data_IF_154457377084
#
_entry.id   IF_154457377084
#
_cell.length_a   1.000
_cell.length_b   1.000
_cell.length_c   1.000
_cell.angle_alpha   90.00
_cell.angle_beta   90.00
_cell.angle_gamma   90.00
#
_symmetry.space_group_name_H-M   'P 1'
#
loop_
_entity.id
_entity.type
_entity.pdbx_description
1 polymer ?
#
# COMPACT_ATOMS: atom_id res chain seq x y z
N UNK A 1 9.82 57.22 23.91
CA UNK A 1 10.62 55.58 24.29
C UNK A 1 9.15 54.94 23.55
N UNK A 2 9.29 54.27 22.45
CA UNK A 2 8.07 53.84 21.83
C UNK A 2 8.62 52.40 21.88
N UNK A 3 7.53 51.43 21.89
CA UNK A 3 7.54 50.35 22.36
C UNK A 3 7.91 49.47 20.23
N UNK A 4 8.47 48.48 20.35
CA UNK A 4 8.22 47.85 18.86
C UNK A 4 8.88 46.56 19.43
N UNK A 5 7.47 45.43 19.28
CA UNK A 5 7.79 44.05 19.26
C UNK A 5 8.81 43.13 18.03
N UNK A 6 8.41 41.79 18.20
CA UNK A 6 8.31 41.08 17.42
C UNK A 6 9.60 40.31 17.48
N UNK A 7 9.56 39.20 18.33
CA UNK A 7 9.03 37.34 18.02
C UNK A 7 9.85 36.91 16.58
N UNK A 8 10.40 36.64 16.78
CA UNK A 8 11.21 35.57 15.28
C UNK A 8 10.58 34.34 16.00
N UNK A 9 9.28 33.64 15.57
CA UNK A 9 8.72 32.38 15.81
C UNK A 9 9.16 31.47 14.65
N UNK A 10 9.65 29.99 15.39
CA UNK A 10 10.26 28.77 14.99
C UNK A 10 9.61 28.43 13.82
N UNK A 11 10.02 28.61 12.26
CA UNK A 11 9.22 27.48 11.33
C UNK A 11 9.31 26.00 11.23
N UNK A 12 7.89 25.77 11.63
CA UNK A 12 7.77 24.19 12.09
C UNK A 12 7.69 24.13 10.97
N UNK A 13 8.00 22.54 10.12
CA UNK A 13 8.14 22.00 9.38
C UNK A 13 6.67 21.64 8.41
N UNK A 14 6.69 22.25 7.50
CA UNK A 14 5.17 22.19 6.53
C UNK A 14 5.41 21.16 5.68
N UNK A 15 5.23 19.57 6.21
CA UNK A 15 4.96 18.53 5.35
C UNK A 15 3.44 17.51 5.74
N UNK A 16 2.63 18.41 5.85
CA UNK A 16 1.13 18.19 6.12
C UNK A 16 0.03 18.54 4.85
N UNK A 17 -0.77 17.74 3.90
CA UNK A 17 -1.87 17.68 3.82
C UNK A 17 -2.00 18.07 2.36
N UNK A 18 -2.36 16.68 1.40
CA UNK A 18 -3.56 16.43 0.47
C UNK A 18 -4.00 15.25 0.56
N UNK A 19 -4.42 14.19 1.01
CA UNK A 19 -5.88 13.39 0.83
C UNK A 19 -5.91 12.95 2.04
N UNK A 20 -7.31 12.68 2.23
CA UNK A 20 -8.04 12.76 3.73
C UNK A 20 -8.01 11.26 4.15
N UNK A 21 -6.24 10.92 4.94
CA UNK A 21 -5.56 9.55 5.42
C UNK A 21 -6.60 8.93 6.23
N UNK A 22 -7.27 8.01 5.03
CA UNK A 22 -7.45 6.77 5.39
C UNK A 22 -6.21 6.13 6.49
N UNK A 23 -6.19 6.05 7.69
CA UNK A 23 -5.55 5.49 8.73
C UNK A 23 -4.48 4.54 8.39
N UNK A 24 -4.84 3.87 7.16
CA UNK A 24 -4.27 2.36 6.65
C UNK A 24 -2.54 3.03 5.61
N UNK A 25 -2.67 4.09 5.53
CA UNK A 25 -1.13 4.61 4.68
C UNK A 25 -0.33 4.73 5.79
N UNK A 26 1.02 5.33 5.06
CA UNK A 26 2.70 5.01 5.56
C UNK A 26 3.34 3.61 6.07
N UNK A 27 2.77 2.87 5.38
CA UNK A 27 3.97 1.49 5.60
C UNK A 27 4.58 1.68 4.03
N UNK A 28 5.60 1.04 3.71
CA UNK A 28 6.61 0.69 2.28
C UNK A 28 7.28 0.06 2.47
N UNK A 29 6.71 -0.81 1.40
CA UNK A 29 7.39 -2.65 1.34
C UNK A 29 8.78 -1.65 0.63
N UNK A 30 10.03 -2.87 1.66
CA UNK A 30 11.29 -2.37 1.22
C UNK A 30 12.04 -1.56 2.57
N UNK A 31 11.17 -0.40 2.94
CA UNK A 31 11.49 0.71 3.57
C UNK A 31 10.61 0.32 5.28
N UNK A 32 9.63 -0.32 5.47
CA UNK A 32 9.10 -0.23 6.88
C UNK A 32 9.06 -1.58 7.23
N UNK A 33 9.51 -1.37 8.86
CA UNK A 33 9.76 -2.81 9.71
C UNK A 33 8.62 -3.40 10.02
N UNK A 34 8.46 -4.04 11.01
CA UNK A 34 7.78 -4.86 11.94
C UNK A 34 7.27 -3.69 13.11
N UNK A 35 8.42 -3.28 13.50
CA UNK A 35 8.24 -2.15 14.61
C UNK A 35 7.42 -0.74 13.80
N UNK A 36 7.90 0.12 12.56
CA UNK A 36 6.91 0.72 12.72
C UNK A 36 5.98 0.24 12.39
N UNK A 37 5.25 -0.95 11.56
CA UNK A 37 3.91 -1.60 11.44
C UNK A 37 3.32 -1.26 12.58
N UNK A 38 3.66 -2.35 13.99
CA UNK A 38 3.60 -1.99 15.20
C UNK A 38 2.92 -1.07 16.11
N UNK A 39 4.17 0.00 15.45
CA UNK A 39 4.26 1.53 15.66
C UNK A 39 2.76 2.22 15.35
N UNK A 40 2.18 1.96 13.88
CA UNK A 40 0.94 2.14 13.84
C UNK A 40 -0.11 1.90 13.53
N UNK A 41 -0.04 0.42 13.80
CA UNK A 41 -1.86 -0.41 13.73
C UNK A 41 -1.83 -0.85 15.24
N UNK A 42 -0.77 -0.98 15.69
CA UNK A 42 -0.49 -2.14 17.42
C UNK A 42 0.04 -3.23 16.79
N UNK A 43 -0.95 -4.31 18.27
CA UNK A 43 -0.80 -5.92 17.49
C UNK A 43 -1.60 -5.97 16.64
N UNK A 44 -1.46 -7.03 15.73
CA UNK A 44 -2.41 -7.57 15.30
C UNK A 44 -3.08 -8.81 15.41
N UNK A 45 -4.21 -9.01 14.96
CA UNK A 45 -5.39 -9.56 15.07
C UNK A 45 -4.94 -11.29 14.90
N UNK A 46 -4.01 -11.72 14.28
CA UNK A 46 -3.18 -12.84 13.77
C UNK A 46 -1.78 -12.84 13.54
N UNK A 47 -0.95 -13.64 13.71
CA UNK A 47 0.42 -13.88 13.41
C UNK A 47 0.84 -14.82 12.63
N UNK A 48 1.14 -15.15 11.81
CA UNK A 48 1.30 -16.50 10.73
C UNK A 48 3.08 -16.84 10.11
N UNK A 49 3.93 -17.71 10.40
CA UNK A 49 4.78 -17.84 9.83
C UNK A 49 4.70 -19.11 8.53
N UNK A 50 6.00 -18.63 7.65
CA UNK A 50 5.42 -19.39 6.09
C UNK A 50 7.04 -19.26 5.25
N UNK A 51 7.36 -19.92 4.65
CA UNK A 51 8.02 -20.18 4.41
C UNK A 51 8.34 -19.55 2.48
N UNK A 52 8.57 -18.63 2.19
CA UNK A 52 8.77 -17.97 0.84
C UNK A 52 9.89 -18.06 0.38
N UNK A 53 10.10 -18.47 -1.10
CA UNK A 53 11.34 -18.79 -1.52
C UNK A 53 12.49 -19.02 -0.67
N UNK A 54 12.08 -20.24 -0.06
CA UNK A 54 13.09 -20.68 0.70
C UNK A 54 13.68 -20.00 2.93
N UNK A 55 12.80 -18.88 2.56
CA UNK A 55 13.49 -17.83 4.02
C UNK A 55 12.23 -18.17 4.50
N UNK A 56 12.22 -17.79 6.16
CA UNK A 56 10.92 -17.82 7.10
C UNK A 56 10.73 -16.62 6.67
N UNK A 57 9.53 -16.47 6.93
CA UNK A 57 8.75 -15.33 6.43
C UNK A 57 7.27 -15.20 7.55
N UNK A 58 6.94 -13.57 7.88
CA UNK A 58 6.01 -13.49 9.01
C UNK A 58 5.17 -13.25 8.73
N UNK A 59 3.74 -13.22 8.94
CA UNK A 59 2.30 -12.46 8.30
C UNK A 59 1.91 -12.06 9.59
N UNK A 60 1.66 -10.90 9.59
CA UNK A 60 0.93 -10.01 10.28
C UNK A 60 -0.89 -10.01 9.46
N UNK A 61 -1.92 -10.34 10.43
CA UNK A 61 -3.63 -9.80 10.22
C UNK A 61 -3.78 -9.15 10.73
N UNK A 62 -4.68 -7.88 10.39
CA UNK A 62 -4.95 -7.25 10.90
C UNK A 62 -6.80 -7.30 10.78
N UNK A 63 -8.06 -7.73 11.09
CA UNK A 63 -9.00 -7.44 10.97
C UNK A 63 -9.77 -6.74 12.29
N UNK A 64 -11.23 -6.49 11.79
CA UNK A 64 -12.00 -5.85 13.04
C UNK A 64 -11.77 -6.84 14.38
N UNK A 65 -11.69 -5.57 15.39
CA UNK A 65 -11.87 -4.32 15.33
C UNK A 65 -9.86 -3.95 15.43
N UNK A 66 -9.30 -4.68 14.69
CA UNK A 66 -7.66 -4.27 14.69
C UNK A 66 -7.38 -3.41 13.30
N UNK A 67 -8.56 -3.64 12.13
CA UNK A 67 -8.22 -3.34 10.85
C UNK A 67 -7.90 -1.99 11.18
N UNK A 68 -7.17 -1.17 10.11
CA UNK A 68 -7.45 0.60 9.69
C UNK A 68 -8.59 0.82 9.60
N UNK A 69 -8.82 2.20 9.49
CA UNK A 69 -10.14 2.52 9.00
C UNK A 69 -10.26 2.88 7.69
N UNK A 70 -11.93 2.32 7.24
CA UNK A 70 -11.69 1.79 5.30
C UNK A 70 -11.09 0.89 5.46
N UNK A 71 -10.68 0.07 5.74
CA UNK A 71 -10.04 -1.44 5.73
C UNK A 71 -10.77 -2.31 6.37
N UNK A 72 -11.37 -3.42 5.58
CA UNK A 72 -11.88 -4.57 5.91
C UNK A 72 -10.80 -5.61 7.02
N UNK A 73 -9.80 -5.82 5.98
CA UNK A 73 -8.52 -6.47 6.22
C UNK A 73 -7.13 -6.48 5.70
N UNK A 74 -6.36 -6.05 6.19
CA UNK A 74 -4.88 -5.67 6.14
C UNK A 74 -4.59 -6.97 6.62
N UNK A 75 -3.05 -7.20 5.09
CA UNK A 75 -2.37 -8.36 5.75
C UNK A 75 -1.08 -7.83 5.46
N UNK A 76 0.35 -7.88 6.07
CA UNK A 76 1.44 -7.72 6.26
C UNK A 76 2.06 -8.50 6.57
N UNK A 77 2.91 -8.82 4.99
CA UNK A 77 3.80 -9.79 4.84
C UNK A 77 5.23 -9.58 5.21
N UNK A 78 6.21 -9.90 5.82
CA UNK A 78 7.37 -9.72 6.80
C UNK A 78 8.49 -10.64 5.71
N UNK A 79 9.59 -10.09 5.29
CA UNK A 79 10.90 -11.09 4.94
C UNK A 79 11.23 -10.80 3.57
N UNK A 80 12.41 -9.73 3.41
CA UNK A 80 12.59 -9.47 2.04
C UNK A 80 13.92 -9.92 1.57
N UNK A 81 14.32 -10.85 0.62
CA UNK A 81 15.65 -11.02 0.03
C UNK A 81 16.06 -9.62 -0.71
N UNK A 82 17.32 -9.00 -0.02
CA UNK A 82 17.65 -7.60 -0.98
C UNK A 82 18.97 -8.51 -1.45
N UNK A 83 19.73 -8.01 -2.11
CA UNK A 83 21.18 -8.02 -3.13
C UNK A 83 22.18 -8.62 -1.76
N UNK A 84 22.36 -7.04 -0.89
CA UNK A 84 22.88 -7.58 0.46
C UNK A 84 22.78 -8.68 1.52
N UNK A 85 21.66 -9.36 1.58
CA UNK A 85 20.80 -10.84 2.47
C UNK A 85 19.51 -10.63 2.70
N UNK A 86 18.98 -11.51 3.30
CA UNK A 86 17.75 -11.47 3.84
C UNK A 86 17.85 -10.45 4.89
N UNK A 87 16.52 -10.03 5.24
CA UNK A 87 15.99 -9.02 5.90
C UNK A 87 14.37 -9.72 6.80
N UNK A 88 14.65 -10.15 7.59
CA UNK A 88 12.94 -10.51 8.60
C UNK A 88 12.27 -9.93 8.73
N UNK A 89 12.71 -8.60 8.82
CA UNK A 89 11.95 -7.52 9.63
C UNK A 89 11.57 -6.68 8.51
N UNK A 90 11.56 -6.58 7.93
CA UNK A 90 11.22 -5.58 6.24
C UNK A 90 10.09 -6.20 6.00
N UNK A 91 9.05 -5.14 5.97
CA UNK A 91 7.86 -5.18 4.53
C UNK A 91 8.19 -5.79 3.40
N UNK A 92 7.77 -7.08 2.94
CA UNK A 92 7.62 -7.19 1.69
C UNK A 92 6.93 -7.29 0.59
N UNK A 93 5.57 -6.83 1.55
CA UNK A 93 3.92 -6.90 0.64
C UNK A 93 3.63 -6.30 1.96
N UNK A 94 2.10 -5.94 1.13
CA UNK A 94 1.06 -5.13 1.91
C UNK A 94 -0.28 -5.72 1.02
N UNK A 95 -1.23 -6.06 1.61
CA UNK A 95 -2.50 -6.18 1.12
C UNK A 95 -3.47 -5.61 1.93
N UNK A 96 -3.99 -4.95 0.66
CA UNK A 96 -5.38 -4.01 1.78
C UNK A 96 -7.14 -4.47 1.31
N UNK A 97 -7.60 -5.02 1.38
CA UNK A 97 -8.83 -5.34 1.37
C UNK A 97 -9.84 -3.94 1.92
N UNK A 98 -10.33 -3.21 1.52
CA UNK A 98 -11.46 -2.01 1.53
C UNK A 98 -12.56 -2.65 1.66
N UNK A 99 -13.10 -1.62 2.66
CA UNK A 99 -14.62 -1.45 2.82
C UNK A 99 -15.20 -1.34 1.46
N UNK A 100 -16.57 -1.43 1.38
CA UNK A 100 -16.71 -0.74 0.08
C UNK A 100 -17.07 0.95 0.58
N UNK A 101 -17.17 1.74 -1.02
CA UNK A 101 -17.02 2.97 -0.99
C UNK A 101 -15.53 3.60 -0.01
N UNK A 102 -14.61 2.84 0.41
CA UNK A 102 -13.42 3.32 0.79
C UNK A 102 -12.11 4.13 -0.27
N UNK A 103 -12.49 2.84 -1.44
CA UNK A 103 -11.76 3.98 -2.29
C UNK A 103 -12.37 3.75 -3.82
N UNK A 104 -12.77 4.36 -4.78
CA UNK A 104 -13.16 4.45 -5.86
C UNK A 104 -11.69 4.37 -6.82
N UNK A 105 -12.04 4.01 -8.34
CA UNK A 105 -11.48 4.44 -9.06
C UNK A 105 -10.56 5.32 -9.45
N UNK A 106 -11.43 6.67 -8.94
CA UNK A 106 -11.41 8.01 -9.14
C UNK A 106 -10.00 8.29 -8.01
N UNK A 107 -10.85 7.38 -6.53
CA UNK A 107 -9.01 7.85 -5.81
C UNK A 107 -8.06 7.45 -5.82
N UNK A 108 -7.99 6.17 -6.17
CA UNK A 108 -6.94 5.63 -7.06
C UNK A 108 -6.20 6.40 -7.91
N UNK A 109 -6.75 6.85 -9.04
CA UNK A 109 -5.81 7.63 -10.10
C UNK A 109 -5.30 9.16 -9.31
N UNK A 110 -6.49 9.55 -8.42
CA UNK A 110 -5.78 11.12 -8.22
C UNK A 110 -4.67 10.85 -7.05
N UNK A 111 -4.78 9.39 -6.17
CA UNK A 111 -3.13 9.06 -5.43
C UNK A 111 -2.56 8.48 -5.77
N UNK A 112 -1.91 7.41 -7.03
CA UNK A 112 -1.18 7.26 -7.66
C UNK A 112 -0.72 7.62 -9.20
N UNK A 113 -1.57 8.40 -9.17
CA UNK A 113 -1.62 8.59 -11.05
C UNK A 113 -2.28 7.80 -12.27
N UNK A 114 -2.12 7.88 -13.66
CA UNK A 114 -2.24 7.28 -14.46
C UNK A 114 -1.97 5.41 -14.35
N UNK A 115 -2.55 4.26 -14.07
CA UNK A 115 -1.61 3.09 -14.04
C UNK A 115 -0.83 2.85 -15.46
N UNK A 116 0.49 2.50 -15.23
CA UNK A 116 1.27 2.22 -16.79
C UNK A 116 0.72 0.60 -17.13
N UNK A 117 -0.25 0.04 -16.97
CA UNK A 117 -1.06 -0.97 -17.63
C UNK A 117 -2.29 -0.98 -17.03
N UNK A 118 -3.45 -1.51 -17.61
CA UNK A 118 -4.61 -1.82 -17.49
C UNK A 118 -5.09 -3.10 -18.33
N UNK A 119 -5.43 -4.10 -17.44
CA UNK A 119 -5.72 -5.62 -18.14
C UNK A 119 -7.30 -5.39 -17.92
N UNK A 120 -7.75 -5.33 -18.93
CA UNK A 120 -9.54 -5.25 -19.64
C UNK A 120 -9.86 -6.78 -19.53
N UNK A 121 -11.11 -6.98 -19.06
CA UNK A 121 -11.57 -8.23 -18.97
C UNK A 121 -13.44 -8.35 -19.40
N UNK A 122 -14.25 -8.85 -20.43
CA UNK A 122 -15.21 -8.43 -20.59
C UNK A 122 -15.83 -6.74 -20.90
N UNK A 123 -14.40 -6.13 -21.46
CA UNK A 123 -15.01 -4.58 -21.65
C UNK A 123 -14.97 -3.89 -20.58
N UNK A 124 -14.81 -4.05 -19.11
CA UNK A 124 -14.39 -3.59 -18.03
C UNK A 124 -12.67 -3.75 -17.51
N UNK A 125 -11.75 -3.04 -17.12
CA UNK A 125 -11.00 -2.93 -15.95
C UNK A 125 -10.69 -3.48 -15.02
N UNK A 126 -10.52 -4.75 -14.98
CA UNK A 126 -9.91 -5.70 -13.81
C UNK A 126 -8.93 -5.41 -13.00
N UNK A 127 -7.73 -4.90 -13.70
CA UNK A 127 -6.65 -4.55 -12.42
C UNK A 127 -5.89 -3.07 -13.41
N UNK A 128 -5.40 -2.72 -11.97
CA UNK A 128 -4.37 -1.55 -12.70
C UNK A 128 -2.73 -1.96 -12.31
N UNK A 129 -2.17 -2.17 -12.79
CA UNK A 129 -0.65 -2.12 -12.42
C UNK A 129 -0.05 -0.79 -12.58
N UNK A 130 0.96 -0.29 -11.33
CA UNK A 130 1.52 0.32 -11.42
C UNK A 130 3.02 -0.10 -11.19
N UNK A 131 4.39 0.50 -11.67
CA UNK A 131 5.46 -0.22 -11.97
C UNK A 131 6.37 0.07 -10.35
N UNK A 132 5.86 0.98 -9.65
CA UNK A 132 6.05 1.09 -8.25
C UNK A 132 5.56 0.93 -7.54
N UNK A 133 5.00 -0.13 -8.14
CA UNK A 133 4.73 -1.94 -7.49
C UNK A 133 3.12 -1.62 -6.08
N UNK A 134 1.84 -1.14 -7.11
CA UNK A 134 0.84 -1.04 -6.01
C UNK A 134 0.33 -1.75 -7.96
N UNK A 135 -0.86 -2.70 -6.98
CA UNK A 135 -1.68 -3.89 -8.02
C UNK A 135 -2.92 -3.38 -7.40
N UNK A 136 -3.86 -2.92 -8.20
CA UNK A 136 -5.59 -2.65 -7.78
C UNK A 136 -6.73 -3.67 -8.38
N UNK A 137 -6.64 -4.47 -8.02
CA UNK A 137 -7.65 -5.43 -8.61
C UNK A 137 -9.44 -4.56 -8.33
N UNK A 138 -9.89 -5.54 -9.45
CA UNK A 138 -11.75 -4.34 -9.46
C UNK A 138 -12.62 -5.56 -9.47
N UNK A 139 -13.85 -5.43 -8.80
CA UNK A 139 -15.32 -6.53 -9.70
C UNK A 139 -15.42 -6.19 -10.33
N UNK A 140 -16.34 -6.97 -10.73
CA UNK A 140 -16.86 -7.56 -12.47
C UNK A 140 -17.02 -6.19 -13.35
N UNK A 141 -17.65 -5.32 -12.64
CA UNK A 141 -17.70 -4.38 -13.48
C UNK A 141 -17.45 -3.09 -13.70
N UNK A 142 -16.09 -3.49 -12.80
CA UNK A 142 -14.67 -2.02 -12.96
C UNK A 142 -14.81 -0.97 -12.30
N UNK A 143 -15.74 -1.02 -11.08
CA UNK A 143 -15.80 0.27 -10.58
C UNK A 143 -15.43 0.21 -9.20
N UNK A 144 -15.15 -1.02 -8.24
CA UNK A 144 -15.10 -0.92 -6.79
C UNK A 144 -13.94 -1.72 -6.96
N UNK A 145 -12.71 -1.40 -6.13
CA UNK A 145 -11.63 -1.85 -5.87
C UNK A 145 -11.79 -2.73 -4.97
N UNK A 146 -11.18 -4.00 -4.90
CA UNK A 146 -11.29 -5.15 -4.11
C UNK A 146 -10.60 -5.67 -3.37
N UNK A 147 -8.89 -5.17 -3.74
CA UNK A 147 -7.68 -5.61 -3.38
C UNK A 147 -6.91 -4.51 -3.83
N UNK A 148 -6.11 -3.84 -2.90
CA UNK A 148 -4.43 -3.61 -3.42
C UNK A 148 -3.51 -3.90 -2.53
N UNK A 149 -2.71 -4.49 -3.57
CA UNK A 149 -1.60 -5.18 -3.35
C UNK A 149 0.14 -3.84 -3.81
N UNK A 150 0.53 -3.53 -2.63
CA UNK A 150 1.29 -3.01 -2.34
C UNK A 150 3.30 -3.90 -2.58
N UNK A 151 3.79 -3.94 -3.52
CA UNK A 151 5.06 -4.13 -3.01
C UNK A 151 6.28 -3.42 -3.36
N UNK A 152 7.81 -3.88 -3.38
CA UNK A 152 8.60 -3.27 -3.72
C UNK A 152 8.21 -3.62 -5.26
N UNK A 153 9.27 -1.92 -5.63
CA UNK A 153 8.91 -1.83 -7.28
C UNK A 153 9.02 -2.79 -7.74
N UNK A 154 8.37 -3.20 -9.01
CA UNK A 154 7.87 -4.70 -9.76
C UNK A 154 8.86 -4.40 -11.14
N UNK A 155 9.63 -4.77 -11.96
CA UNK A 155 9.69 -5.24 -13.35
C UNK A 155 8.24 -5.14 -14.14
N UNK A 156 8.60 -4.07 -15.14
CA UNK A 156 7.55 -3.62 -16.32
C UNK A 156 6.82 -4.90 -16.56
N UNK A 157 5.84 -5.35 -16.95
CA UNK A 157 4.74 -6.37 -17.57
C UNK A 157 5.29 -6.39 -18.92
N UNK A 158 5.76 -7.30 -19.69
CA UNK A 158 5.96 -7.34 -20.99
C UNK A 158 5.09 -6.83 -21.76
N UNK A 159 5.61 -6.24 -22.35
CA UNK A 159 4.79 -5.56 -23.99
C UNK A 159 3.26 -6.61 -23.95
N UNK A 160 2.23 -6.30 -23.79
CA UNK A 160 0.98 -7.43 -24.78
C UNK A 160 1.49 -7.97 -25.89
N UNK A 161 1.88 -9.31 -26.38
CA UNK A 161 2.56 -9.30 -27.87
C UNK A 161 1.09 -9.39 -28.64
N UNK A 162 1.30 -8.94 -29.84
CA UNK A 162 -0.03 -8.31 -30.42
C UNK A 162 -0.78 -9.76 -30.59
N UNK A 163 -1.85 -10.25 -30.17
CA UNK A 163 -2.55 -11.33 -30.01
C UNK A 163 -2.66 -11.39 -31.65
N UNK A 164 -2.27 -12.43 -32.66
CA UNK A 164 -1.86 -12.65 -33.88
C UNK A 164 -3.81 -13.04 -34.12
N UNK A 165 -3.89 -12.79 -35.52
CA UNK A 165 -5.33 -12.57 -36.24
C UNK A 165 -5.51 -14.41 -36.02
#
# INVERSE_FOLDING_TARGET
MRRAAVLALAAVVAAAGVAGALDWGGIVPGTSTMETVRGQYGAPSRTSAQKVEGFDTQLWVYEEPRAPAGIRRLVVEFGLKLPTGYRPDLVRALRLEPKPGAFTRATIVAGWGEPDFVRVEGGQPRRFFYQDGLVVDFDADGWTPLLLTFTVPQPAPPASEPRKP
#
